data_IF_466316682659
#
_entry.id   IF_466316682659
#
_cell.length_a   1.000
_cell.length_b   1.000
_cell.length_c   1.000
_cell.angle_alpha   90.00
_cell.angle_beta   90.00
_cell.angle_gamma   90.00
#
_symmetry.space_group_name_H-M   'P 1'
#
loop_
_entity.id
_entity.type
_entity.pdbx_description
1 polymer ?
#
# COMPACT_ATOMS: atom_id res chain seq x y z
N UNK A 1 20.19 19.55 17.02
CA UNK A 1 19.88 20.15 15.87
C UNK A 1 20.66 19.46 14.61
N UNK A 2 20.11 18.92 14.22
CA UNK A 2 20.11 17.52 12.89
C UNK A 2 20.29 18.81 12.14
N UNK A 3 22.17 18.69 11.75
CA UNK A 3 22.54 19.46 10.25
C UNK A 3 21.71 18.83 9.11
N UNK A 4 21.40 19.94 8.29
CA UNK A 4 21.00 18.92 6.90
C UNK A 4 21.96 19.37 6.28
N UNK A 5 22.77 17.84 6.03
CA UNK A 5 23.97 17.83 4.74
C UNK A 5 23.13 18.07 3.48
N UNK A 6 22.40 19.08 3.32
CA UNK A 6 22.13 19.30 1.76
C UNK A 6 22.90 19.39 0.94
N UNK A 7 24.12 18.87 0.91
CA UNK A 7 25.45 18.53 -0.16
C UNK A 7 26.49 17.11 0.12
N UNK A 8 25.71 16.32 0.36
CA UNK A 8 26.52 15.29 0.16
C UNK A 8 26.09 14.18 -0.53
N UNK A 9 25.10 14.28 -1.43
CA UNK A 9 24.93 13.67 -2.61
C UNK A 9 24.65 14.40 -3.98
N UNK A 10 25.72 14.55 -4.88
CA UNK A 10 25.22 14.96 -6.40
C UNK A 10 24.37 15.34 -7.31
N UNK A 11 23.92 14.47 -6.53
CA UNK A 11 21.85 14.25 -6.75
C UNK A 11 20.92 12.89 -6.01
N UNK A 12 20.00 12.89 -5.79
CA UNK A 12 19.11 11.58 -6.45
C UNK A 12 19.70 10.27 -6.62
N UNK A 13 20.77 9.85 -7.82
CA UNK A 13 21.18 9.17 -8.09
C UNK A 13 22.06 8.63 -7.72
N UNK A 14 22.67 9.54 -7.09
CA UNK A 14 24.45 9.01 -6.30
C UNK A 14 24.30 8.55 -4.76
N UNK A 15 22.95 8.89 -4.26
CA UNK A 15 22.51 8.37 -2.89
C UNK A 15 21.37 6.54 -3.19
N UNK A 16 20.51 6.76 -4.60
CA UNK A 16 20.06 5.12 -4.20
C UNK A 16 21.15 4.47 -5.14
N UNK A 17 22.54 4.99 -5.47
CA UNK A 17 23.59 3.75 -5.86
C UNK A 17 24.34 3.59 -4.63
N UNK A 18 24.63 5.04 -3.94
CA UNK A 18 25.06 4.07 -3.04
C UNK A 18 24.77 3.12 -1.67
N UNK A 19 23.61 3.69 -1.45
CA UNK A 19 22.63 2.60 -0.78
C UNK A 19 22.46 1.33 -1.42
N UNK A 20 21.99 1.18 -2.35
CA UNK A 20 22.01 0.16 -2.90
C UNK A 20 22.97 -0.66 -3.26
N UNK A 21 24.59 -0.24 -3.41
CA UNK A 21 25.65 -0.71 -2.97
C UNK A 21 26.28 -1.26 -1.69
N UNK A 22 26.12 -0.13 -0.84
CA UNK A 22 26.10 -1.19 0.97
C UNK A 22 25.09 -1.62 1.53
N UNK A 23 23.82 -1.04 0.96
CA UNK A 23 22.77 -2.18 1.94
C UNK A 23 21.78 -3.34 0.63
N UNK A 24 22.34 -3.06 -0.25
CA UNK A 24 21.48 -4.36 -1.43
C UNK A 24 20.28 -3.94 -1.49
N UNK A 25 19.40 -4.11 -2.76
CA UNK A 25 18.43 -3.89 -3.17
C UNK A 25 17.11 -4.16 -1.89
N UNK A 26 17.42 -4.96 -0.86
CA UNK A 26 16.72 -5.17 -0.01
C UNK A 26 16.19 -3.89 1.00
N UNK A 27 17.43 -2.73 0.83
CA UNK A 27 17.51 -1.75 1.95
C UNK A 27 16.21 -0.90 1.36
N UNK A 28 16.00 -0.75 -0.35
CA UNK A 28 14.86 -0.18 -0.86
C UNK A 28 13.26 -0.81 -0.23
N UNK A 29 13.19 -2.21 -0.11
CA UNK A 29 12.28 -2.35 0.38
C UNK A 29 12.01 -2.85 1.82
N UNK A 30 13.03 -2.71 2.91
CA UNK A 30 12.31 -2.32 3.97
C UNK A 30 11.03 -1.66 4.47
N UNK A 31 10.83 -0.69 3.88
CA UNK A 31 9.76 -0.08 4.29
C UNK A 31 8.54 -0.31 3.93
N UNK A 32 8.40 -0.90 2.53
CA UNK A 32 7.23 -1.49 2.24
C UNK A 32 6.15 -2.76 2.66
N UNK A 33 6.96 -3.34 3.53
CA UNK A 33 6.40 -4.11 4.43
C UNK A 33 5.23 -3.66 4.92
N UNK A 34 5.65 -2.92 6.61
CA UNK A 34 4.75 -1.58 6.98
C UNK A 34 3.87 -0.86 5.73
N UNK A 35 4.04 -0.36 5.04
CA UNK A 35 3.38 0.18 4.17
C UNK A 35 2.08 -0.39 3.59
N UNK A 36 2.57 -1.73 3.19
CA UNK A 36 1.47 -2.36 2.44
C UNK A 36 0.87 -3.53 3.29
N UNK A 37 1.19 -3.40 4.76
CA UNK A 37 0.39 -3.96 5.46
C UNK A 37 -0.25 -2.86 6.21
N UNK A 38 0.12 -1.77 6.27
CA UNK A 38 -0.99 -0.65 6.35
C UNK A 38 -2.26 -0.91 5.54
N UNK A 39 -1.70 -0.38 4.40
CA UNK A 39 -2.79 -0.32 3.12
C UNK A 39 -3.97 -1.71 3.18
N UNK A 40 -3.24 -2.84 3.51
CA UNK A 40 -4.18 -3.84 3.63
C UNK A 40 -4.77 -4.11 4.39
N UNK A 41 -4.59 -3.59 5.82
CA UNK A 41 -5.74 -3.63 6.78
C UNK A 41 -6.47 -2.67 6.63
N UNK A 42 -6.39 -1.12 6.01
CA UNK A 42 -7.64 -0.11 6.14
C UNK A 42 -8.34 -0.77 4.82
N UNK A 43 -7.88 -1.73 3.54
CA UNK A 43 -8.78 -1.90 2.02
C UNK A 43 -9.84 -3.55 2.87
N UNK A 44 -8.97 -4.33 3.81
CA UNK A 44 -9.77 -5.28 4.09
C UNK A 44 -11.15 -4.98 5.07
N UNK A 45 -10.92 -4.13 6.09
CA UNK A 45 -11.91 -3.22 6.98
C UNK A 45 -13.04 -3.19 5.65
N UNK A 46 -12.50 -2.25 4.95
CA UNK A 46 -13.52 -1.35 4.06
C UNK A 46 -14.24 -2.21 3.44
N UNK A 47 -13.70 -3.56 2.99
CA UNK A 47 -14.35 -4.60 1.62
C UNK A 47 -14.88 -5.26 2.96
N UNK A 48 -14.74 -5.39 4.12
CA UNK A 48 -15.33 -6.48 4.95
C UNK A 48 -16.85 -5.78 5.20
N UNK A 49 -16.74 -4.34 5.69
CA UNK A 49 -17.81 -3.81 5.58
C UNK A 49 -18.81 -3.39 5.15
N UNK A 50 -18.25 -3.17 3.47
CA UNK A 50 -18.97 -3.46 2.59
C UNK A 50 -19.96 -5.06 2.44
N UNK A 51 -19.64 -5.90 2.05
CA UNK A 51 -19.50 -7.32 1.78
C UNK A 51 -20.39 -7.38 3.07
N UNK A 52 -20.72 -7.04 4.17
CA UNK A 52 -21.69 -7.16 5.64
C UNK A 52 -23.13 -6.24 5.10
N UNK A 53 -22.88 -4.76 4.81
CA UNK A 53 -23.39 -4.09 4.32
C UNK A 53 -24.73 -5.00 3.50
N UNK A 54 -23.75 -5.06 2.39
CA UNK A 54 -24.54 -5.85 0.81
C UNK A 54 -25.23 -6.81 1.21
N UNK A 55 -24.89 -7.59 2.56
CA UNK A 55 -25.53 -8.80 2.39
C UNK A 55 -27.06 -8.55 3.26
N UNK A 56 -26.49 -7.39 4.41
CA UNK A 56 -27.83 -7.16 5.13
C UNK A 56 -28.59 -6.75 4.19
N UNK A 57 -28.67 -6.08 3.17
CA UNK A 57 -29.32 -4.98 2.04
C UNK A 57 -30.24 -6.10 1.28
N UNK A 58 -29.49 -7.17 0.63
CA UNK A 58 -29.78 -8.22 0.21
C UNK A 58 -30.77 -9.08 0.56
N UNK A 59 -31.60 -9.12 1.89
CA UNK A 59 -32.43 -9.30 2.41
C UNK A 59 -33.41 -8.43 2.78
N UNK A 60 -33.15 -7.26 2.03
CA UNK A 60 -34.44 -5.97 1.95
C UNK A 60 -34.81 -5.98 0.74
N UNK A 61 -34.15 -6.23 -0.10
CA UNK A 61 -34.62 -5.67 -1.52
C UNK A 61 -34.55 -7.37 -2.53
N UNK A 62 -35.57 -7.25 -3.46
CA UNK A 62 -35.88 -8.27 -4.35
C UNK A 62 -35.02 -8.03 -5.27
N UNK A 63 -34.69 -8.78 -6.12
CA UNK A 63 -33.06 -9.56 -6.92
C UNK A 63 -33.10 -7.99 -8.04
N UNK A 64 -32.31 -7.46 -7.91
CA UNK A 64 -31.25 -7.05 -9.14
C UNK A 64 -30.23 -7.91 -9.35
N UNK A 65 -30.62 -7.97 -10.88
CA UNK A 65 -29.47 -9.08 -11.85
C UNK A 65 -27.94 -8.46 -11.79
N UNK A 66 -27.36 -8.83 -12.16
CA UNK A 66 -25.64 -8.29 -12.24
C UNK A 66 -25.40 -7.41 -12.23
N UNK A 67 -23.95 -7.39 -12.00
CA UNK A 67 -22.48 -8.34 -12.63
C UNK A 67 -21.77 -8.89 -12.09
N UNK A 68 -21.13 -10.09 -13.31
CA UNK A 68 -20.45 -11.06 -13.21
C UNK A 68 -18.67 -10.01 -13.06
N UNK A 69 -17.77 -10.52 -12.79
CA UNK A 69 -16.40 -10.78 -13.45
C UNK A 69 -15.90 -9.04 -13.66
N UNK A 70 -14.33 -9.92 -13.51
CA UNK A 70 -13.49 -9.50 -13.97
C UNK A 70 -12.19 -9.87 -13.39
N UNK A 71 -11.20 -10.61 -13.92
CA UNK A 71 -10.29 -11.30 -13.33
C UNK A 71 -9.36 -11.54 -12.39
#
# INVERSE_FOLDING_TARGET
MVQGSANQYKGIIDCVQTVVREEGRSALLKGIGPRVLWIGIGGSIFFGVLERTKLLLAQRKPALPQDSKQD
#
